data_IF_584492643057
#
_entry.id   IF_584492643057
#
_cell.length_a   1.000
_cell.length_b   1.000
_cell.length_c   1.000
_cell.angle_alpha   90.00
_cell.angle_beta   90.00
_cell.angle_gamma   90.00
#
_symmetry.space_group_name_H-M   'P 1'
#
loop_
_entity.id
_entity.type
_entity.pdbx_description
1 polymer ?
#
# COMPACT_ATOMS: atom_id res chain seq x y z
N UNK A 1 27.14 15.90 10.76
CA UNK A 1 27.31 14.82 9.86
C UNK A 1 25.82 14.44 11.00
N UNK A 2 24.99 13.86 10.31
CA UNK A 2 23.84 13.23 10.79
C UNK A 2 24.19 11.99 11.45
N UNK A 3 23.73 11.60 12.77
CA UNK A 3 24.10 10.44 13.83
C UNK A 3 23.04 10.00 13.48
N UNK A 4 23.20 8.77 13.90
CA UNK A 4 22.40 7.20 13.99
C UNK A 4 21.99 7.61 15.17
N UNK A 5 20.41 8.17 15.68
CA UNK A 5 20.27 7.79 17.37
C UNK A 5 19.17 6.54 17.18
N UNK A 6 20.07 5.35 18.56
CA UNK A 6 19.61 4.22 18.40
C UNK A 6 18.47 4.59 19.93
N UNK A 7 17.21 4.56 19.64
CA UNK A 7 16.30 4.23 20.53
C UNK A 7 16.17 2.78 21.03
N UNK A 8 16.63 2.23 22.27
CA UNK A 8 16.34 0.72 22.34
C UNK A 8 15.05 0.83 23.26
N UNK A 9 13.54 0.09 22.80
CA UNK A 9 12.52 -0.22 23.16
C UNK A 9 11.95 -1.70 23.35
N UNK A 10 11.66 -2.08 24.98
CA UNK A 10 11.53 -3.64 25.24
C UNK A 10 10.67 -3.76 24.52
N UNK A 11 10.46 -4.11 22.91
CA UNK A 11 9.29 -4.91 22.13
C UNK A 11 8.79 -6.34 22.62
N UNK A 12 9.65 -6.99 23.56
CA UNK A 12 9.20 -8.23 23.72
C UNK A 12 8.42 -8.42 24.90
N UNK A 13 7.47 -7.07 25.27
CA UNK A 13 6.78 -6.90 26.18
C UNK A 13 5.81 -6.63 25.59
N UNK A 14 5.44 -6.14 24.04
CA UNK A 14 3.90 -5.91 23.52
C UNK A 14 4.00 -7.16 21.99
N UNK A 15 5.14 -7.84 21.61
CA UNK A 15 5.30 -9.24 20.74
C UNK A 15 6.04 -10.18 21.94
N UNK A 16 5.65 -10.86 22.70
CA UNK A 16 6.40 -12.29 22.81
C UNK A 16 6.66 -12.78 21.99
N UNK A 17 7.75 -14.04 21.80
CA UNK A 17 7.87 -14.88 20.52
C UNK A 17 7.52 -15.87 20.57
N UNK A 18 7.02 -16.36 21.82
CA UNK A 18 6.79 -17.32 21.89
C UNK A 18 4.39 -17.58 21.46
N UNK A 19 4.11 -16.24 21.55
CA UNK A 19 2.48 -15.81 21.46
C UNK A 19 2.40 -15.89 19.60
N UNK A 20 1.51 -16.84 19.14
CA UNK A 20 1.68 -17.37 17.74
C UNK A 20 1.18 -16.02 16.89
N UNK A 21 0.19 -14.95 18.00
CA UNK A 21 -0.69 -14.35 16.98
C UNK A 21 0.86 -12.67 17.25
N UNK A 22 1.38 -12.73 18.11
CA UNK A 22 2.45 -11.26 18.09
C UNK A 22 3.48 -11.18 16.90
N UNK A 23 3.78 -12.12 16.38
CA UNK A 23 4.44 -12.03 15.04
C UNK A 23 3.74 -11.15 13.82
N UNK A 24 2.36 -11.81 13.94
CA UNK A 24 1.21 -11.52 12.76
C UNK A 24 0.82 -10.10 12.73
N UNK A 25 0.51 -9.61 14.39
CA UNK A 25 0.08 -8.33 14.84
C UNK A 25 1.21 -7.46 14.47
N UNK A 26 2.79 -7.47 15.14
CA UNK A 26 3.83 -7.23 14.84
C UNK A 26 3.80 -6.56 12.78
N UNK A 27 3.91 -7.81 12.43
CA UNK A 27 4.21 -7.22 10.46
C UNK A 27 2.45 -6.46 10.45
N UNK A 28 1.50 -6.60 10.93
CA UNK A 28 0.61 -5.42 10.40
C UNK A 28 1.12 -4.35 11.07
N UNK A 29 1.65 -3.83 11.93
CA UNK A 29 1.87 -2.75 12.25
C UNK A 29 3.10 -2.33 11.81
N UNK A 30 3.99 -2.88 11.23
CA UNK A 30 4.91 -2.45 10.39
C UNK A 30 4.39 -2.26 8.87
N UNK A 31 3.63 -2.99 8.23
CA UNK A 31 2.66 -2.58 6.94
C UNK A 31 1.98 -1.38 7.18
N UNK A 32 1.85 -0.71 8.49
CA UNK A 32 0.45 0.21 8.45
C UNK A 32 2.08 1.12 8.45
N UNK A 33 2.86 1.34 8.96
CA UNK A 33 3.95 2.58 8.90
C UNK A 33 4.61 2.85 7.75
N UNK A 34 4.78 1.17 6.77
CA UNK A 34 5.15 1.30 5.56
C UNK A 34 4.11 2.13 4.45
N UNK A 35 2.96 1.74 4.64
CA UNK A 35 2.21 2.34 3.69
C UNK A 35 1.65 3.74 4.13
N UNK A 36 1.46 4.51 5.31
CA UNK A 36 1.59 5.97 5.40
C UNK A 36 2.81 6.58 5.07
N UNK A 37 4.30 6.31 5.60
CA UNK A 37 5.19 6.84 4.45
C UNK A 37 5.20 6.82 3.28
N UNK A 38 4.25 5.74 2.47
CA UNK A 38 3.97 5.84 0.88
C UNK A 38 3.32 6.56 0.79
N UNK A 39 2.23 6.47 1.30
CA UNK A 39 1.05 7.49 1.44
C UNK A 39 1.38 9.00 1.33
N UNK A 40 2.36 9.35 2.29
CA UNK A 40 3.16 10.49 2.20
C UNK A 40 3.98 11.16 1.36
N UNK A 41 4.80 9.90 0.81
CA UNK A 41 5.48 10.60 -0.31
C UNK A 41 4.83 10.62 -1.90
N UNK A 42 3.57 9.64 -1.71
CA UNK A 42 2.67 10.07 -2.85
C UNK A 42 1.93 11.80 -2.79
N UNK A 43 1.72 11.68 -1.59
CA UNK A 43 0.74 12.96 -1.45
C UNK A 43 1.08 14.61 -1.16
N UNK A 44 2.45 14.26 -0.80
CA UNK A 44 3.77 15.52 -0.66
C UNK A 44 4.06 16.48 -1.86
N UNK A 45 3.38 17.75 -1.54
CA UNK A 45 3.64 18.45 -3.21
C UNK A 45 4.94 18.38 -3.32
N UNK A 46 6.08 18.70 -2.40
CA UNK A 46 7.25 18.79 -2.36
C UNK A 46 8.18 18.13 -1.75
N UNK A 47 9.30 17.35 -1.86
CA UNK A 47 10.13 16.66 -1.47
C UNK A 47 11.72 16.81 -1.50
N UNK A 48 12.11 18.31 -1.50
CA UNK A 48 13.33 18.57 -2.39
C UNK A 48 14.68 17.55 -2.69
N UNK A 49 15.26 16.80 -2.04
CA UNK A 49 15.73 15.86 -2.10
C UNK A 49 15.68 14.27 -3.01
N UNK A 50 14.46 14.17 -2.64
CA UNK A 50 13.73 13.37 -4.02
C UNK A 50 13.25 13.96 -4.82
N UNK A 51 12.64 15.12 -5.28
CA UNK A 51 12.00 15.20 -6.21
C UNK A 51 13.54 16.14 -7.10
N UNK A 52 14.68 16.34 -6.57
CA UNK A 52 15.87 16.76 -8.18
C UNK A 52 15.73 16.21 -9.27
N UNK A 53 15.03 15.31 -9.58
CA UNK A 53 14.43 14.78 -10.91
C UNK A 53 13.34 15.55 -11.61
N UNK A 54 12.24 15.33 -11.02
CA UNK A 54 10.68 15.38 -10.63
C UNK A 54 9.87 14.79 -9.53
N UNK A 55 9.00 15.94 -8.91
CA UNK A 55 8.23 15.65 -8.10
C UNK A 55 7.29 14.33 -8.54
N UNK A 56 7.32 13.97 -9.62
CA UNK A 56 6.41 12.42 -10.33
C UNK A 56 7.47 11.66 -10.36
N UNK A 57 8.54 11.87 -10.79
CA UNK A 57 9.10 10.38 -10.12
C UNK A 57 8.92 9.90 -8.88
N UNK A 58 9.28 10.58 -8.05
CA UNK A 58 8.88 10.22 -6.47
C UNK A 58 7.68 9.63 -6.11
N UNK A 59 6.50 10.45 -6.77
CA UNK A 59 5.30 9.75 -6.89
C UNK A 59 5.06 8.23 -7.36
N UNK A 60 5.85 8.47 -8.54
CA UNK A 60 5.86 6.80 -9.16
C UNK A 60 6.19 5.59 -8.20
N UNK A 61 7.62 6.54 -7.93
CA UNK A 61 8.31 5.18 -6.81
C UNK A 61 7.25 4.54 -5.70
N UNK A 62 6.75 5.83 -4.88
CA UNK A 62 6.10 5.57 -3.94
C UNK A 62 4.85 4.87 -4.44
N UNK A 63 4.42 5.32 -5.91
CA UNK A 63 3.05 4.94 -5.92
C UNK A 63 3.38 2.79 -6.31
N UNK A 64 4.47 2.57 -6.95
CA UNK A 64 4.83 1.04 -7.19
C UNK A 64 5.10 0.62 -5.63
N UNK A 65 5.64 0.89 -4.51
CA UNK A 65 5.82 0.74 -3.25
C UNK A 65 4.39 0.52 -2.71
N UNK A 66 3.56 1.23 -2.75
CA UNK A 66 1.93 1.50 -2.16
C UNK A 66 1.35 -0.34 -2.78
N UNK A 67 1.59 -0.09 -4.16
CA UNK A 67 0.67 -0.84 -4.66
C UNK A 67 1.79 -2.76 -4.04
N UNK A 68 2.56 -2.53 -3.78
CA UNK A 68 3.21 -4.00 -3.08
C UNK A 68 3.00 -4.19 -2.08
N UNK A 69 2.50 -2.72 -1.53
CA UNK A 69 2.47 -2.93 0.10
C UNK A 69 1.14 -2.78 0.97
N UNK A 70 -0.17 -2.56 -0.19
CA UNK A 70 -1.27 -2.93 0.00
C UNK A 70 -1.46 -4.35 -0.54
N UNK A 71 -0.56 -4.97 -1.37
CA UNK A 71 -0.91 -6.52 -1.37
C UNK A 71 -0.38 -7.40 -0.32
N UNK A 72 0.51 -6.88 0.05
CA UNK A 72 1.32 -7.38 1.69
C UNK A 72 0.41 -7.40 2.62
N UNK A 73 -0.12 -6.44 2.41
CA UNK A 73 -1.36 -5.96 3.69
C UNK A 73 -2.49 -6.98 3.61
N UNK A 74 -3.40 -6.57 2.37
CA UNK A 74 -4.41 -7.79 2.02
C UNK A 74 -4.08 -9.29 2.51
N UNK A 75 -2.67 -9.47 2.15
CA UNK A 75 -2.71 -11.09 2.61
C UNK A 75 -2.01 -11.01 4.10
N UNK A 76 -1.45 -10.57 4.62
CA UNK A 76 -1.33 -10.25 6.18
C UNK A 76 -2.38 -10.42 6.90
N UNK A 77 -3.13 -9.65 6.61
CA UNK A 77 -4.96 -9.19 6.98
C UNK A 77 -5.48 -10.61 7.52
N UNK A 78 -5.82 -11.07 6.01
CA UNK A 78 -6.43 -12.72 5.89
C UNK A 78 -5.52 -13.59 6.20
N UNK A 79 -4.47 -13.58 6.52
CA UNK A 79 -3.86 -14.80 7.20
C UNK A 79 -3.74 -14.55 8.68
N UNK A 80 -4.42 -13.56 9.05
CA UNK A 80 -4.94 -12.75 10.45
C UNK A 80 -6.60 -13.55 10.80
N UNK A 81 -7.15 -13.40 9.88
CA UNK A 81 -8.75 -13.50 9.59
C UNK A 81 -8.77 -14.66 9.61
N UNK A 82 -7.92 -15.68 9.07
CA UNK A 82 -7.98 -17.23 9.08
C UNK A 82 -7.71 -17.47 10.34
N UNK A 83 -6.51 -17.45 11.23
CA UNK A 83 -6.41 -17.71 12.32
C UNK A 83 -7.34 -17.66 13.55
N UNK A 84 -7.38 -19.53 13.59
CA UNK A 84 -8.45 -19.99 14.87
C UNK A 84 -8.45 -18.82 16.37
N UNK A 85 -7.25 -18.39 16.79
CA UNK A 85 -7.20 -18.08 17.81
C UNK A 85 -7.40 -16.62 17.58
N UNK A 86 -7.24 -15.85 16.56
CA UNK A 86 -7.68 -14.54 16.40
C UNK A 86 -9.19 -14.65 15.66
N UNK A 87 -10.04 -15.60 15.40
CA UNK A 87 -11.06 -15.49 14.88
C UNK A 87 -12.19 -15.33 16.66
N UNK A 88 -11.64 -16.17 17.49
CA UNK A 88 -12.35 -16.11 18.95
C UNK A 88 -12.01 -15.48 19.38
N UNK A 89 -11.38 -13.88 19.11
CA UNK A 89 -11.06 -13.41 19.35
C UNK A 89 -12.09 -11.99 19.24
N UNK A 90 -12.11 -11.92 18.11
CA UNK A 90 -13.50 -11.25 16.90
C UNK A 90 -14.52 -11.83 17.33
N UNK A 91 -15.10 -12.90 17.53
CA UNK A 91 -16.19 -13.35 17.87
C UNK A 91 -16.54 -12.69 19.13
N UNK A 92 -16.11 -12.25 20.32
CA UNK A 92 -16.26 -11.42 21.40
C UNK A 92 -16.07 -9.99 21.26
N UNK A 93 -16.09 -9.59 20.11
CA UNK A 93 -16.43 -8.10 19.98
C UNK A 93 -18.00 -7.91 19.61
N UNK A 94 -18.09 -6.29 19.45
CA UNK A 94 -19.65 -5.97 19.29
C UNK A 94 -20.05 -6.36 17.82
N UNK A 95 -21.22 -6.92 17.50
CA UNK A 95 -21.65 -6.96 15.90
C UNK A 95 -21.12 -5.92 15.43
N UNK A 96 -20.63 -4.61 15.58
CA UNK A 96 -20.05 -3.41 14.54
C UNK A 96 -19.08 -3.73 14.11
N UNK A 97 -18.24 -4.24 15.56
CA UNK A 97 -16.73 -4.01 15.58
C UNK A 97 -16.86 -5.66 14.24
N UNK A 98 -17.26 -6.66 14.60
CA UNK A 98 -17.28 -7.58 13.70
C UNK A 98 -18.01 -7.08 11.72
N UNK A 99 -18.94 -6.55 11.80
CA UNK A 99 -19.62 -6.30 10.49
C UNK A 99 -17.94 -5.37 9.81
N UNK A 100 -17.47 -4.45 10.55
CA UNK A 100 -16.27 -3.74 9.62
C UNK A 100 -15.43 -4.63 9.06
N UNK A 101 -14.71 -5.69 9.66
CA UNK A 101 -14.45 -6.93 9.75
C UNK A 101 -14.52 -7.50 8.25
N UNK A 102 -15.82 -7.74 8.31
CA UNK A 102 -16.41 -8.90 7.23
C UNK A 102 -16.28 -7.64 5.73
N UNK A 103 -16.85 -6.20 6.15
CA UNK A 103 -16.77 -5.45 4.91
C UNK A 103 -15.64 -5.76 4.60
N UNK A 104 -14.20 -5.21 5.35
CA UNK A 104 -13.18 -4.81 4.82
C UNK A 104 -12.36 -6.06 3.94
N UNK A 105 -12.77 -7.46 4.09
CA UNK A 105 -12.65 -8.69 3.78
C UNK A 105 -13.09 -9.37 2.53
N UNK A 106 -14.16 -8.72 2.17
CA UNK A 106 -14.96 -8.53 0.84
C UNK A 106 -14.19 -7.29 0.08
N UNK A 107 -14.32 -6.17 0.91
CA UNK A 107 -13.48 -4.91 -0.20
C UNK A 107 -11.72 -5.51 -0.63
N UNK A 108 -10.93 -6.34 0.14
CA UNK A 108 -9.88 -6.95 0.00
C UNK A 108 -9.91 -8.00 -1.16
N UNK A 109 -10.93 -8.82 -0.98
CA UNK A 109 -11.15 -9.87 -1.89
C UNK A 109 -11.09 -9.34 -3.51
N UNK A 110 -12.90 -8.35 -3.64
CA UNK A 110 -12.27 -7.39 -4.72
C UNK A 110 -11.01 -7.58 -5.44
N UNK A 111 -10.41 -6.25 -4.22
CA UNK A 111 -9.04 -5.67 -4.54
C UNK A 111 -7.97 -6.75 -5.00
N UNK A 112 -7.88 -7.46 -4.46
CA UNK A 112 -6.77 -8.64 -4.78
C UNK A 112 -6.15 -9.14 -6.07
N UNK A 113 -7.13 -9.18 -6.92
CA UNK A 113 -6.48 -9.54 -8.60
C UNK A 113 -5.61 -7.99 -9.11
N UNK A 114 -6.21 -7.08 -8.85
CA UNK A 114 -6.01 -5.75 -8.98
C UNK A 114 -4.74 -5.18 -8.59
N UNK A 115 -4.74 -5.48 -7.47
CA UNK A 115 -3.38 -5.62 -6.45
C UNK A 115 -2.79 -6.14 -6.91
N UNK A 116 -2.65 -7.66 -6.88
CA UNK A 116 -1.36 -8.82 -7.17
C UNK A 116 -0.82 -8.40 -9.13
N UNK A 117 -2.08 -7.81 -10.01
CA UNK A 117 -1.69 -8.04 -11.30
C UNK A 117 -0.99 -6.34 -11.45
N UNK A 118 -1.17 -5.76 -10.63
CA UNK A 118 -0.44 -4.55 -10.81
C UNK A 118 0.93 -4.12 -9.65
N UNK A 119 1.35 -4.97 -8.59
CA UNK A 119 2.52 -5.41 -8.04
C UNK A 119 3.31 -6.26 -9.58
N UNK A 120 2.64 -7.26 -9.83
CA UNK A 120 3.69 -8.39 -11.04
C UNK A 120 4.09 -7.06 -12.28
N UNK A 121 3.12 -5.63 -12.57
CA UNK A 121 3.32 -5.13 -14.09
C UNK A 121 4.59 -4.34 -13.35
N UNK A 122 4.52 -3.57 -12.07
CA UNK A 122 5.01 -2.60 -11.59
C UNK A 122 6.25 -2.56 -10.56
N UNK A 123 5.60 -2.83 -9.20
CA UNK A 123 6.16 -2.89 -8.09
C UNK A 123 7.02 -4.26 -7.61
N UNK A 124 7.37 -5.33 -8.32
CA UNK A 124 7.91 -6.68 -8.34
C UNK A 124 9.55 -6.51 -8.96
N UNK A 125 9.27 -7.51 -10.02
CA UNK A 125 10.04 -7.42 -11.49
C UNK A 125 9.59 -7.15 -12.72
N UNK A 126 9.83 -5.63 -13.06
CA UNK A 126 9.03 -5.18 -14.74
C UNK A 126 9.06 -6.40 -15.73
N UNK A 127 7.46 -6.86 -16.18
CA UNK A 127 8.12 -7.92 -16.75
C UNK A 127 8.05 -7.47 -18.40
N UNK A 128 9.19 -8.04 -19.13
CA UNK A 128 8.85 -7.99 -20.26
C UNK A 128 7.66 -7.79 -21.17
N UNK A 129 6.96 -9.12 -20.93
CA UNK A 129 5.64 -9.10 -21.63
C UNK A 129 4.22 -7.67 -21.64
N UNK A 130 4.90 -7.03 -20.12
CA UNK A 130 4.06 -6.27 -19.57
C UNK A 130 4.93 -4.67 -20.48
N UNK A 131 5.99 -4.50 -20.59
CA UNK A 131 6.50 -4.00 -21.22
C UNK A 131 6.03 -3.59 -23.04
N UNK A 132 6.21 -4.63 -23.39
CA UNK A 132 6.03 -5.49 -24.51
C UNK A 132 4.41 -4.64 -25.40
N UNK A 133 3.32 -5.18 -24.44
CA UNK A 133 2.21 -4.66 -24.49
C UNK A 133 2.15 -2.77 -24.09
N UNK A 134 2.69 -2.19 -23.11
CA UNK A 134 3.06 -1.24 -23.07
C UNK A 134 3.38 -0.22 -25.12
N UNK A 135 4.70 -0.92 -25.05
CA UNK A 135 5.37 -0.04 -26.61
C UNK A 135 4.30 -0.54 -27.58
N UNK A 136 3.39 -1.68 -27.86
CA UNK A 136 2.39 -2.04 -28.65
C UNK A 136 1.38 -1.05 -28.46
N UNK A 137 0.96 -0.06 -27.82
CA UNK A 137 -0.04 0.65 -27.79
C UNK A 137 0.41 2.38 -27.43
N UNK A 138 1.64 2.24 -27.59
CA UNK A 138 1.91 3.71 -27.02
C UNK A 138 1.93 4.61 -29.22
N UNK A 139 1.20 5.13 -29.02
CA UNK A 139 1.21 5.91 -30.68
C UNK A 139 2.45 6.37 -31.22
N UNK A 140 2.44 6.22 -32.57
CA UNK A 140 3.34 6.59 -33.26
C UNK A 140 3.52 7.86 -33.74
N UNK A 141 2.13 8.52 -33.76
CA UNK A 141 1.79 9.89 -34.04
C UNK A 141 2.10 10.78 -32.97
N UNK A 142 1.60 10.18 -31.06
CA UNK A 142 1.34 11.29 -30.38
C UNK A 142 2.66 10.58 -28.99
N UNK A 143 3.11 11.07 -29.19
CA UNK A 143 4.07 10.50 -27.26
C UNK A 143 4.09 11.96 -26.58
N UNK A 144 3.66 11.90 -25.57
CA UNK A 144 3.71 12.64 -24.34
C UNK A 144 5.07 12.20 -23.40
N UNK A 145 6.18 13.26 -23.68
CA UNK A 145 6.85 13.13 -22.62
C UNK A 145 6.45 13.96 -21.03
N UNK A 146 5.79 13.12 -20.08
CA UNK A 146 5.38 13.99 -18.90
C UNK A 146 7.17 14.84 -18.01
N UNK A 147 7.21 15.63 -18.66
CA UNK A 147 8.77 16.82 -17.99
C UNK A 147 7.85 18.03 -17.58
N UNK A 148 8.33 18.03 -15.99
CA UNK A 148 8.20 19.44 -15.21
C UNK A 148 9.13 19.45 -14.81
N UNK A 149 9.79 20.46 -14.50
CA UNK A 149 10.84 21.33 -13.72
C UNK A 149 11.66 21.63 -14.24
N UNK A 150 13.12 22.37 -13.53
CA UNK A 150 14.07 22.71 -14.07
C UNK A 150 15.34 21.63 -14.42
N UNK A 151 15.06 20.86 -14.72
CA UNK A 151 15.78 19.08 -14.56
C UNK A 151 15.37 18.60 -15.44
N UNK A 152 14.18 18.87 -16.12
CA UNK A 152 14.04 17.98 -17.74
C UNK A 152 15.15 17.96 -18.48
N UNK A 153 15.26 16.50 -18.89
CA UNK A 153 16.78 16.29 -19.75
C UNK A 153 17.70 15.62 -18.74
N UNK A 154 17.67 15.42 -17.62
CA UNK A 154 19.04 14.91 -16.75
C UNK A 154 18.71 13.48 -16.64
N UNK A 155 17.54 13.39 -16.81
CA UNK A 155 16.70 11.82 -16.47
C UNK A 155 17.25 10.69 -17.18
N UNK A 156 18.17 9.30 -17.30
CA UNK A 156 19.09 8.18 -18.42
C UNK A 156 17.67 7.78 -19.53
N UNK A 157 16.48 7.91 -18.93
CA UNK A 157 15.31 7.56 -19.56
C UNK A 157 14.27 7.86 -18.95
N UNK A 158 13.77 9.13 -19.80
CA UNK A 158 13.08 9.95 -19.72
C UNK A 158 11.34 9.27 -19.56
N UNK A 159 11.42 8.27 -20.83
CA UNK A 159 10.15 7.43 -21.17
C UNK A 159 10.11 6.43 -20.02
N UNK A 160 11.00 6.02 -19.03
CA UNK A 160 10.47 5.15 -18.04
C UNK A 160 9.35 5.46 -17.34
N UNK A 161 9.11 6.57 -17.11
CA UNK A 161 7.31 7.03 -16.56
C UNK A 161 6.71 6.68 -17.39
N UNK A 162 6.54 6.84 -18.40
CA UNK A 162 5.37 6.92 -19.15
C UNK A 162 5.18 5.56 -19.32
N UNK A 163 6.03 4.35 -19.54
CA UNK A 163 6.27 2.49 -20.02
C UNK A 163 5.16 2.75 -18.42
N UNK A 164 6.00 2.83 -17.26
CA UNK A 164 5.21 2.38 -16.14
C UNK A 164 3.73 3.11 -16.03
N UNK A 165 3.29 4.61 -16.72
CA UNK A 165 2.41 4.72 -16.82
C UNK A 165 1.40 3.77 -17.89
N UNK A 166 1.99 3.37 -18.40
CA UNK A 166 1.17 2.88 -20.02
C UNK A 166 0.46 1.17 -19.38
N UNK A 167 1.92 1.01 -18.27
CA UNK A 167 1.75 -0.69 -18.22
C UNK A 167 0.54 -0.75 -16.97
N UNK A 168 0.59 0.06 -16.06
CA UNK A 168 -0.03 0.69 -15.18
C UNK A 168 -2.28 0.78 -15.87
N UNK A 169 -1.84 1.64 -16.91
CA UNK A 169 -3.24 1.56 -18.00
C UNK A 169 -3.80 0.95 -18.78
N UNK A 170 -2.86 -0.67 -18.72
CA UNK A 170 -3.03 -1.43 -19.25
C UNK A 170 -4.73 -1.54 -19.75
N UNK A 171 -5.90 -1.64 -19.00
CA UNK A 171 -6.80 -2.31 -19.03
C UNK A 171 -7.45 -1.02 -19.20
N UNK A 172 -7.30 0.33 -19.24
CA UNK A 172 -7.97 1.37 -19.17
C UNK A 172 -8.65 2.52 -20.47
N UNK A 173 -9.15 2.57 -21.00
CA UNK A 173 -9.68 3.37 -22.17
C UNK A 173 -8.88 4.49 -22.52
N UNK A 174 -8.71 4.56 -23.66
CA UNK A 174 -8.43 6.45 -24.14
C UNK A 174 -9.45 6.92 -22.99
N UNK A 175 -10.72 6.88 -23.62
CA UNK A 175 -11.77 8.11 -23.06
C UNK A 175 -11.41 8.26 -21.25
N UNK A 176 -11.62 6.99 -20.94
CA UNK A 176 -11.49 6.55 -19.61
C UNK A 176 -10.30 7.43 -19.02
N UNK A 177 -8.91 7.43 -19.40
CA UNK A 177 -7.65 7.86 -19.28
C UNK A 177 -7.66 9.59 -18.97
N UNK A 178 -8.80 10.13 -19.79
CA UNK A 178 -8.61 11.74 -19.83
C UNK A 178 -9.86 12.31 -18.55
N UNK A 179 -10.72 10.93 -18.00
CA UNK A 179 -11.07 11.45 -16.68
C UNK A 179 -10.79 11.28 -15.87
N UNK A 180 -10.86 12.41 -14.70
CA UNK A 180 -9.75 11.87 -13.43
C UNK A 180 -10.21 10.90 -12.26
N UNK A 181 -10.85 10.35 -12.76
CA UNK A 181 -11.46 9.39 -11.74
C UNK A 181 -11.81 7.97 -13.07
N UNK A 182 -10.55 7.30 -13.23
CA UNK A 182 -10.37 6.20 -13.68
C UNK A 182 -11.17 5.10 -12.85
N UNK A 183 -11.76 3.76 -13.04
CA UNK A 183 -11.72 2.77 -12.14
C UNK A 183 -11.01 2.14 -11.44
N UNK A 184 -9.94 1.90 -12.27
CA UNK A 184 -8.44 1.43 -11.30
C UNK A 184 -7.64 2.25 -10.75
N UNK A 185 -8.04 3.51 -10.43
CA UNK A 185 -7.62 4.04 -9.21
C UNK A 185 -8.25 4.05 -8.35
N UNK A 186 -9.98 4.51 -8.52
CA UNK A 186 -10.55 4.46 -7.28
C UNK A 186 -10.27 2.54 -6.83
N UNK A 187 -10.21 1.88 -7.66
CA UNK A 187 -10.05 0.05 -7.19
C UNK A 187 -8.85 0.17 -6.22
N UNK A 188 -7.88 0.79 -6.48
CA UNK A 188 -6.15 1.09 -5.57
C UNK A 188 -6.77 1.87 -4.53
N UNK A 189 -7.76 2.61 -4.43
CA UNK A 189 -8.16 3.67 -3.32
C UNK A 189 -9.20 2.63 -2.69
N UNK A 190 -9.58 2.05 -2.75
CA UNK A 190 -11.17 1.48 -1.85
C UNK A 190 -10.38 0.42 -0.80
N UNK A 191 -9.25 -0.17 -1.06
CA UNK A 191 -8.19 -0.64 -0.01
C UNK A 191 -7.47 0.10 1.34
N UNK A 192 -7.88 0.95 0.49
CA UNK A 192 -6.81 2.08 1.67
C UNK A 192 -7.83 2.18 3.27
N UNK A 193 -9.31 2.18 3.40
CA UNK A 193 -10.37 2.60 4.68
C UNK A 193 -9.49 1.07 5.57
N UNK A 194 -9.42 0.55 5.06
CA UNK A 194 -8.87 -1.08 5.75
C UNK A 194 -7.96 -1.22 6.63
N UNK A 195 -6.88 0.17 6.46
CA UNK A 195 -5.63 0.92 7.40
C UNK A 195 -6.73 0.79 8.61
N UNK A 196 -8.03 1.56 9.07
CA UNK A 196 -8.34 1.89 10.13
C UNK A 196 -8.53 0.59 11.13
N UNK A 197 -8.61 -0.49 10.27
CA UNK A 197 -8.77 -2.18 11.12
C UNK A 197 -7.33 -2.77 11.45
N UNK A 198 -6.25 -2.39 11.40
CA UNK A 198 -4.89 -2.72 12.07
C UNK A 198 -4.78 -2.25 13.74
N UNK A 199 -5.31 -1.20 13.97
CA UNK A 199 -5.34 -0.81 15.37
C UNK A 199 -6.80 -0.83 15.90
N UNK A 200 -7.48 -1.75 15.38
CA UNK A 200 -8.56 -2.77 15.79
C UNK A 200 -8.05 -3.88 16.17
N UNK A 201 -7.60 -4.69 15.04
CA UNK A 201 -6.34 -5.83 15.09
C UNK A 201 -5.32 -6.11 16.35
N UNK A 202 -4.91 -4.44 16.45
CA UNK A 202 -3.72 -4.53 17.46
C UNK A 202 -4.52 -4.11 19.15
N UNK A 203 -5.69 -3.64 19.36
CA UNK A 203 -6.40 -3.26 20.17
C UNK A 203 -7.18 -4.51 20.77
N UNK A 204 -7.51 -5.50 19.54
CA UNK A 204 -7.90 -6.40 20.41
C UNK A 204 -7.20 -7.37 21.28
N UNK A 205 -5.97 -7.19 20.22
CA UNK A 205 -4.49 -8.27 20.70
C UNK A 205 -4.26 -7.79 22.05
N UNK A 206 -4.18 -6.27 22.30
CA UNK A 206 -3.34 -5.92 23.65
C UNK A 206 -4.25 -5.92 24.57
N UNK A 207 -5.94 -6.06 24.54
CA UNK A 207 -6.34 -6.18 25.44
C UNK A 207 -6.56 -6.97 26.31
N UNK A 208 -6.50 -8.55 25.15
CA UNK A 208 -6.98 -9.97 25.35
C UNK A 208 -5.47 -10.38 26.17
N UNK A 209 -4.21 -9.94 25.71
CA UNK A 209 -2.92 -10.16 26.46
C UNK A 209 -2.68 -8.67 27.27
N UNK A 210 -3.56 -8.08 28.11
CA UNK A 210 -3.29 -6.83 29.04
C UNK A 210 -2.17 -5.77 29.18
N UNK A 211 -2.25 -5.53 27.68
CA UNK A 211 -0.64 -4.90 27.54
C UNK A 211 -1.09 -3.45 27.34
N UNK A 212 -2.39 -2.89 27.68
CA UNK A 212 -3.03 -1.95 27.61
C UNK A 212 -3.42 -1.62 28.90
N UNK A 213 -3.47 0.06 29.62
CA UNK A 213 -3.72 -0.09 30.94
C UNK A 213 -5.22 -0.13 30.17
N UNK A 214 -6.55 -0.80 31.19
CA UNK A 214 -7.76 -0.48 31.46
C UNK A 214 -8.16 0.88 31.37
N UNK A 215 -7.91 0.86 30.10
CA UNK A 215 -9.02 2.30 29.96
C UNK A 215 -10.64 1.90 29.51
N UNK A 216 -11.67 2.57 30.99
CA UNK A 216 -12.83 2.31 30.35
C UNK A 216 -13.60 3.12 29.65
N UNK A 217 -13.52 2.55 28.08
CA UNK A 217 -14.07 3.09 26.83
C UNK A 217 -16.08 3.54 27.14
N UNK A 218 -16.51 4.22 27.57
CA UNK A 218 -17.51 4.39 27.15
C UNK A 218 -17.80 4.73 26.06
#
# INVERSE_FOLDING_TARGET
MPGAYVRTVVLRKWFPPHDPLAAKIARLCILREDLLLEMHGLRTEDIEELDGLSPMFRKMYFLRNLARTQMELSSALHNLLCNAEFKALLAKQSVGVRAKFTSVAATLGKAHSVLKDMRNDIGGHVLESAVQAALERISWDSFAFLDIGPVAHLTHYGFAGELAAEMLLKDVSFDERRTPTSSKFETLAEPIPAFSLIEYCFNIYAMDRRLLPSFDLE
#
